data_IF_579385022623
#
_entry.id   IF_579385022623
#
_cell.length_a   1.000
_cell.length_b   1.000
_cell.length_c   1.000
_cell.angle_alpha   90.00
_cell.angle_beta   90.00
_cell.angle_gamma   90.00
#
_symmetry.space_group_name_H-M   'P 1'
#
loop_
_entity.id
_entity.type
_entity.pdbx_description
1 polymer ?
#
# COMPACT_ATOMS: atom_id res chain seq x y z
N UNK A 1 -36.06 7.63 -56.07
CA UNK A 1 -36.56 8.87 -56.53
C UNK A 1 -35.16 9.74 -55.73
N UNK A 2 -34.21 10.96 -56.30
CA UNK A 2 -33.81 12.04 -55.71
C UNK A 2 -32.92 11.85 -54.91
N UNK A 3 -31.45 12.27 -54.67
CA UNK A 3 -30.81 12.99 -55.75
C UNK A 3 -29.19 13.59 -55.44
N UNK A 4 -28.08 12.94 -55.86
CA UNK A 4 -26.95 14.13 -56.42
C UNK A 4 -26.23 14.81 -55.80
N UNK A 5 -24.87 14.83 -55.50
CA UNK A 5 -24.27 15.68 -56.09
C UNK A 5 -22.63 15.26 -56.21
N UNK A 6 -22.12 15.77 -57.49
CA UNK A 6 -20.47 15.14 -57.36
C UNK A 6 -19.99 16.57 -57.18
N UNK A 7 -18.38 16.36 -56.83
CA UNK A 7 -17.74 17.50 -56.70
C UNK A 7 -16.56 16.99 -57.62
N UNK A 8 -15.93 17.47 -58.62
CA UNK A 8 -14.81 17.09 -59.76
C UNK A 8 -13.86 18.47 -59.32
N UNK A 9 -12.94 18.23 -59.37
CA UNK A 9 -11.53 19.41 -59.47
C UNK A 9 -10.50 18.63 -60.24
N UNK A 10 -9.94 19.18 -60.79
CA UNK A 10 -8.65 18.92 -61.96
C UNK A 10 -7.75 18.42 -62.03
N UNK A 11 -6.79 17.88 -62.51
CA UNK A 11 -5.21 17.84 -62.68
C UNK A 11 -4.91 18.74 -62.97
N UNK A 12 -3.74 19.77 -63.00
CA UNK A 12 -2.92 20.46 -63.67
C UNK A 12 -1.21 19.67 -64.37
N UNK A 13 -1.01 19.67 -65.59
CA UNK A 13 -0.09 19.13 -66.21
C UNK A 13 0.93 20.41 -66.33
N UNK A 14 2.28 19.59 -65.83
CA UNK A 14 3.29 20.51 -66.78
C UNK A 14 4.33 19.77 -66.57
N UNK A 15 5.32 19.26 -67.65
CA UNK A 15 6.12 18.40 -68.16
C UNK A 15 7.84 19.15 -68.52
N UNK A 16 8.73 18.51 -68.12
CA UNK A 16 10.02 18.94 -68.88
C UNK A 16 11.16 17.88 -68.30
N UNK A 17 11.87 17.30 -69.83
CA UNK A 17 12.45 16.65 -70.04
C UNK A 17 13.42 15.74 -69.35
N UNK A 18 13.71 14.57 -69.85
CA UNK A 18 14.91 13.77 -69.54
C UNK A 18 15.98 13.81 -70.07
N UNK A 19 16.94 14.58 -68.91
CA UNK A 19 18.75 13.62 -69.37
C UNK A 19 19.20 12.79 -68.78
N UNK A 20 19.80 12.32 -69.52
CA UNK A 20 20.74 10.30 -68.96
C UNK A 20 21.72 10.90 -68.22
N UNK A 21 21.94 10.32 -67.07
CA UNK A 21 23.48 10.45 -66.59
C UNK A 21 23.44 8.84 -65.98
N UNK A 22 24.48 8.51 -66.59
CA UNK A 22 25.56 6.95 -66.77
C UNK A 22 26.21 7.21 -65.77
N UNK A 23 25.66 6.21 -64.52
CA UNK A 23 26.65 5.94 -63.38
C UNK A 23 28.13 5.05 -63.86
N UNK A 24 29.02 5.28 -63.13
CA UNK A 24 30.00 4.98 -63.22
C UNK A 24 30.64 3.68 -62.46
N UNK A 25 30.74 2.44 -62.75
CA UNK A 25 30.77 1.26 -62.27
C UNK A 25 32.41 1.28 -60.98
N UNK A 26 31.87 1.17 -60.35
CA UNK A 26 33.31 1.60 -59.21
C UNK A 26 32.69 0.23 -58.18
N UNK A 27 34.58 -0.81 -58.92
CA UNK A 27 34.52 -2.21 -57.62
C UNK A 27 34.30 -2.38 -56.03
N UNK A 28 33.50 -2.87 -55.86
CA UNK A 28 32.68 -3.05 -54.40
C UNK A 28 34.44 -3.48 -53.54
N UNK A 29 35.21 -3.43 -53.61
CA UNK A 29 36.59 -3.60 -52.98
C UNK A 29 37.60 -2.38 -52.41
N UNK A 30 36.77 -1.32 -52.98
CA UNK A 30 37.59 0.40 -52.06
C UNK A 30 36.85 0.45 -51.72
N UNK A 31 35.01 0.30 -51.68
CA UNK A 31 34.43 0.87 -50.42
C UNK A 31 34.19 0.62 -49.33
N UNK A 32 35.12 -0.79 -48.71
CA UNK A 32 35.09 -1.44 -47.59
C UNK A 32 36.22 -1.18 -46.67
N UNK A 33 37.53 -0.35 -47.15
CA UNK A 33 38.52 0.00 -46.71
C UNK A 33 38.82 1.43 -46.18
N UNK A 34 37.22 2.41 -46.49
CA UNK A 34 37.09 3.77 -45.82
C UNK A 34 36.70 3.78 -44.73
N UNK A 35 36.03 3.00 -44.67
CA UNK A 35 34.81 2.82 -42.96
C UNK A 35 35.78 2.08 -42.47
N UNK A 36 37.05 1.97 -41.82
CA UNK A 36 37.60 1.20 -40.97
C UNK A 36 38.48 1.78 -40.22
N UNK A 37 38.50 3.38 -40.80
CA UNK A 37 39.90 4.32 -40.16
C UNK A 37 39.17 5.15 -39.75
N UNK A 38 37.82 5.80 -39.78
CA UNK A 38 37.37 6.86 -39.57
C UNK A 38 36.25 7.25 -38.21
N UNK A 39 36.25 5.90 -36.87
CA UNK A 39 36.00 6.26 -36.01
C UNK A 39 36.91 5.89 -35.10
N UNK A 40 37.77 5.91 -35.21
CA UNK A 40 38.55 6.53 -34.00
C UNK A 40 39.15 7.97 -33.22
N UNK A 41 38.03 8.35 -32.83
CA UNK A 41 38.12 10.17 -32.37
C UNK A 41 36.71 10.03 -30.99
N UNK A 42 37.29 9.69 -30.24
CA UNK A 42 36.84 10.63 -28.80
C UNK A 42 35.45 10.68 -28.85
N UNK A 43 34.82 10.01 -28.31
CA UNK A 43 33.38 10.09 -27.67
C UNK A 43 33.58 9.31 -26.06
N UNK A 44 34.75 9.95 -25.06
CA UNK A 44 34.21 9.38 -23.99
C UNK A 44 32.94 9.61 -23.24
N UNK A 45 31.92 9.05 -23.86
CA UNK A 45 30.67 8.89 -23.10
C UNK A 45 31.16 7.59 -21.48
N UNK A 46 31.47 8.67 -20.65
CA UNK A 46 31.73 7.97 -19.41
C UNK A 46 30.02 7.31 -19.33
N UNK A 47 30.05 6.00 -19.67
CA UNK A 47 28.68 5.12 -19.37
C UNK A 47 28.53 4.98 -17.41
N UNK A 48 28.72 6.05 -16.77
CA UNK A 48 28.18 5.71 -15.37
C UNK A 48 27.44 4.88 -15.71
N UNK A 49 27.68 3.67 -15.64
CA UNK A 49 27.01 2.37 -15.08
C UNK A 49 26.08 2.97 -14.20
N UNK A 50 25.06 2.85 -14.25
CA UNK A 50 23.59 3.31 -13.27
C UNK A 50 24.26 2.20 -12.49
N UNK A 51 24.56 2.60 -11.25
CA UNK A 51 25.07 1.55 -9.87
C UNK A 51 23.51 1.10 -9.74
N UNK A 52 23.03 -0.16 -9.85
CA UNK A 52 21.87 -0.69 -9.91
C UNK A 52 21.28 -0.49 -8.41
N UNK A 53 20.30 0.86 -8.57
CA UNK A 53 19.62 1.43 -6.99
C UNK A 53 19.27 -0.14 -6.34
N UNK A 54 20.00 -0.53 -5.00
CA UNK A 54 19.45 -1.71 -4.28
C UNK A 54 17.66 -1.44 -4.29
N UNK A 55 17.38 -2.61 -3.72
CA UNK A 55 15.78 -2.51 -3.92
C UNK A 55 15.23 -2.24 -2.78
N UNK A 56 16.11 -1.95 -2.09
CA UNK A 56 15.63 -1.01 -0.43
C UNK A 56 15.36 0.44 -0.75
N UNK A 57 16.30 0.83 -1.94
CA UNK A 57 16.28 1.97 -2.06
C UNK A 57 14.73 2.32 -2.69
N UNK A 58 13.85 1.46 -3.43
CA UNK A 58 13.33 1.34 -4.66
C UNK A 58 11.80 1.64 -3.81
N UNK A 59 12.16 1.81 -2.29
CA UNK A 59 10.71 1.44 -1.81
C UNK A 59 10.94 3.06 -1.02
N UNK A 60 9.87 3.94 -1.30
CA UNK A 60 9.16 4.67 -0.80
C UNK A 60 7.63 4.47 -0.07
N UNK A 61 8.67 4.62 1.36
CA UNK A 61 6.70 4.88 2.00
C UNK A 61 5.91 5.48 1.18
N UNK A 62 5.25 5.49 1.75
CA UNK A 62 3.64 6.17 0.85
C UNK A 62 3.66 7.76 1.21
N UNK A 63 3.62 8.44 0.26
CA UNK A 63 3.80 9.77 0.92
C UNK A 63 2.75 9.79 1.90
N UNK A 64 2.59 10.98 3.08
CA UNK A 64 1.30 11.49 2.87
C UNK A 64 0.21 11.51 2.50
N UNK A 65 0.39 12.64 1.67
CA UNK A 65 -0.64 12.69 -0.09
C UNK A 65 -1.27 11.61 -0.23
N UNK A 66 -0.64 10.20 -0.66
CA UNK A 66 -0.84 9.14 -0.96
C UNK A 66 -1.91 8.13 0.17
N UNK A 67 -1.39 8.35 1.11
CA UNK A 67 -1.94 7.99 1.90
C UNK A 67 -3.67 9.01 2.38
N UNK A 68 -3.33 10.19 2.76
CA UNK A 68 -4.54 11.28 2.55
C UNK A 68 -5.59 10.75 1.33
N UNK A 69 -5.08 10.41 0.13
CA UNK A 69 -5.70 9.99 -1.25
C UNK A 69 -6.32 8.81 -1.10
N UNK A 70 -5.66 7.75 -0.44
CA UNK A 70 -6.64 6.45 -0.14
C UNK A 70 -7.26 7.05 0.88
N UNK A 71 -7.52 7.36 1.85
CA UNK A 71 -8.05 8.01 2.78
C UNK A 71 -9.46 8.62 2.34
N UNK A 72 -9.28 9.61 1.43
CA UNK A 72 -10.34 9.92 0.92
C UNK A 72 -11.06 8.61 -0.03
N UNK A 73 -10.18 8.13 -0.52
CA UNK A 73 -11.19 7.34 -1.60
C UNK A 73 -12.24 6.10 -0.48
N UNK A 74 -12.00 6.29 0.29
CA UNK A 74 -12.25 5.03 1.64
C UNK A 74 -13.71 5.62 1.82
N UNK A 75 -13.59 7.28 2.35
CA UNK A 75 -14.44 8.19 2.84
C UNK A 75 -14.72 9.45 1.88
N UNK A 76 -15.42 9.13 1.70
CA UNK A 76 -15.23 10.50 -0.08
C UNK A 76 -16.37 11.98 0.89
N UNK A 77 -15.82 12.74 0.42
CA UNK A 77 -15.91 14.01 0.50
C UNK A 77 -15.96 14.40 2.37
N UNK A 78 -15.20 13.14 3.22
CA UNK A 78 -15.34 13.39 4.66
C UNK A 78 -15.01 14.82 5.22
N UNK A 79 -13.26 15.39 4.09
CA UNK A 79 -12.82 16.76 4.63
C UNK A 79 -13.69 17.80 4.33
N UNK A 80 -14.76 17.83 3.53
CA UNK A 80 -15.88 19.07 3.01
C UNK A 80 -16.45 18.69 4.51
N UNK A 81 -17.30 17.71 4.90
CA UNK A 81 -17.85 17.02 5.63
C UNK A 81 -17.34 18.02 6.96
N UNK A 82 -16.20 17.48 7.67
CA UNK A 82 -15.43 17.93 8.62
C UNK A 82 -15.40 19.64 8.54
N UNK A 83 -15.11 20.23 7.66
CA UNK A 83 -15.04 21.73 7.00
C UNK A 83 -16.78 22.37 7.55
N UNK A 84 -17.52 21.67 6.79
CA UNK A 84 -19.21 22.19 6.95
C UNK A 84 -19.56 21.93 8.12
N UNK A 85 -19.77 21.20 9.03
CA UNK A 85 -19.94 20.55 10.44
C UNK A 85 -19.32 21.51 11.25
N UNK A 86 -17.43 21.51 11.14
CA UNK A 86 -17.14 22.60 11.50
C UNK A 86 -17.28 23.92 12.37
N UNK A 87 -17.21 24.48 10.85
CA UNK A 87 -18.04 26.07 10.72
C UNK A 87 -19.30 26.20 11.23
N UNK A 88 -20.19 25.16 10.65
CA UNK A 88 -21.43 24.99 11.03
C UNK A 88 -21.65 24.94 12.54
N UNK A 89 -21.13 24.25 13.49
CA UNK A 89 -20.94 23.84 14.99
C UNK A 89 -20.62 25.30 15.42
N UNK A 90 -19.48 25.81 15.06
CA UNK A 90 -18.89 27.26 15.40
C UNK A 90 -19.94 28.26 15.39
N UNK A 91 -20.30 28.39 14.48
CA UNK A 91 -21.56 28.93 14.07
C UNK A 91 -22.75 29.28 14.67
N UNK A 92 -23.29 28.44 14.59
CA UNK A 92 -24.34 27.54 15.67
C UNK A 92 -24.04 27.79 17.05
N UNK A 93 -22.80 27.87 17.99
CA UNK A 93 -21.77 28.21 19.13
C UNK A 93 -21.95 29.49 19.29
N UNK A 94 -21.76 30.17 18.28
CA UNK A 94 -21.90 31.76 18.58
C UNK A 94 -23.21 32.35 18.43
N UNK A 95 -23.94 31.44 17.84
CA UNK A 95 -25.42 32.08 17.58
C UNK A 95 -26.51 31.61 19.02
N UNK A 96 -26.05 30.99 19.41
CA UNK A 96 -26.64 30.42 20.58
C UNK A 96 -25.97 31.37 21.96
N UNK A 97 -24.83 31.69 21.98
CA UNK A 97 -24.17 32.47 23.07
C UNK A 97 -24.96 33.51 22.61
N UNK A 98 -24.93 34.47 21.73
CA UNK A 98 -25.69 35.50 21.20
C UNK A 98 -26.96 35.80 21.57
N UNK A 99 -27.92 34.67 21.23
CA UNK A 99 -29.16 34.54 22.05
C UNK A 99 -29.40 34.28 23.37
N UNK A 100 -28.78 33.91 24.10
CA UNK A 100 -28.99 33.43 25.51
C UNK A 100 -29.40 34.92 26.16
N UNK A 101 -28.69 35.81 26.37
CA UNK A 101 -29.00 37.29 26.91
C UNK A 101 -30.39 37.90 26.03
N UNK A 102 -30.97 37.88 24.80
CA UNK A 102 -31.98 37.75 24.19
C UNK A 102 -32.88 37.01 24.42
N UNK A 103 -33.02 35.91 24.96
CA UNK A 103 -33.85 35.19 25.66
C UNK A 103 -34.29 35.45 27.24
N UNK A 104 -33.15 35.32 28.27
CA UNK A 104 -33.06 36.12 29.57
C UNK A 104 -33.72 37.02 29.26
N UNK A 105 -33.77 38.27 28.56
CA UNK A 105 -34.43 39.41 28.81
C UNK A 105 -35.63 39.30 28.29
N UNK A 106 -35.80 38.42 27.24
CA UNK A 106 -37.55 38.34 27.18
C UNK A 106 -38.23 37.61 27.74
N UNK A 107 -37.56 36.85 29.11
CA UNK A 107 -38.28 36.21 30.09
C UNK A 107 -38.70 37.06 31.02
N UNK A 108 -37.33 38.20 31.59
CA UNK A 108 -37.18 39.09 32.65
C UNK A 108 -38.37 40.33 32.55
N UNK A 109 -39.20 40.21 31.29
CA UNK A 109 -40.20 41.30 30.72
C UNK A 109 -39.06 43.01 29.94
N UNK A 110 -38.04 42.63 29.33
CA UNK A 110 -37.43 44.15 29.36
C UNK A 110 -38.10 44.67 28.00
N UNK A 111 -38.48 45.93 27.96
CA UNK A 111 -39.41 47.27 27.72
C UNK A 111 -39.28 47.11 25.98
N UNK A 112 -37.77 46.44 25.74
CA UNK A 112 -37.80 46.45 24.27
C UNK A 112 -37.14 45.37 23.53
N UNK A 113 -37.44 44.20 24.29
CA UNK A 113 -37.26 42.63 24.19
C UNK A 113 -37.63 41.96 22.91
N UNK A 114 -37.27 41.31 22.23
CA UNK A 114 -38.16 40.21 21.56
C UNK A 114 -38.85 39.87 21.73
N UNK A 115 -39.89 39.33 21.53
CA UNK A 115 -41.09 38.68 21.76
C UNK A 115 -40.90 36.75 22.45
N UNK A 116 -41.15 36.43 23.22
CA UNK A 116 -40.84 35.36 24.00
C UNK A 116 -40.49 34.59 23.31
N UNK A 117 -41.88 33.39 22.38
CA UNK A 117 -42.16 33.00 21.33
C UNK A 117 -40.97 32.83 20.45
N UNK A 118 -40.40 34.34 19.95
CA UNK A 118 -39.63 33.93 19.04
C UNK A 118 -38.27 34.49 19.26
N UNK A 119 -37.69 34.83 20.36
CA UNK A 119 -36.79 34.49 21.08
C UNK A 119 -36.20 33.17 21.57
N UNK A 120 -37.61 32.45 22.29
CA UNK A 120 -36.86 30.92 22.37
C UNK A 120 -37.23 30.00 21.14
N UNK A 121 -37.89 30.40 20.02
CA UNK A 121 -37.65 29.61 18.62
C UNK A 121 -36.30 30.02 17.71
N UNK A 122 -35.48 31.13 18.43
CA UNK A 122 -34.22 31.27 17.75
C UNK A 122 -33.29 30.70 18.51
N UNK A 123 -33.21 30.51 20.04
CA UNK A 123 -32.33 29.59 20.57
C UNK A 123 -32.71 28.25 20.13
N UNK A 124 -33.73 27.84 20.68
CA UNK A 124 -34.15 26.23 19.91
C UNK A 124 -33.43 25.81 18.86
N UNK A 125 -33.82 26.76 17.50
CA UNK A 125 -32.66 26.56 16.58
C UNK A 125 -31.42 26.59 17.10
N UNK A 126 -30.76 27.47 17.16
CA UNK A 126 -29.11 27.49 17.57
C UNK A 126 -28.83 26.60 18.19
N UNK A 127 -29.86 25.78 19.28
CA UNK A 127 -29.19 25.03 20.27
C UNK A 127 -29.52 23.27 18.96
N UNK A 128 -30.40 23.54 18.10
CA UNK A 128 -30.38 22.26 17.51
C UNK A 128 -29.43 21.96 16.55
N UNK A 129 -29.28 23.30 15.63
CA UNK A 129 -28.08 23.21 14.97
C UNK A 129 -26.55 22.81 15.80
N UNK A 130 -26.53 23.47 16.95
CA UNK A 130 -25.35 22.97 17.76
C UNK A 130 -25.32 21.51 17.65
N UNK A 131 -25.90 21.02 18.36
CA UNK A 131 -26.21 19.72 18.66
C UNK A 131 -26.38 18.93 17.85
N UNK A 132 -26.55 18.65 16.24
CA UNK A 132 -26.81 18.16 15.44
C UNK A 132 -25.21 18.49 14.49
N UNK A 133 -24.71 19.65 14.64
CA UNK A 133 -23.49 19.78 13.54
C UNK A 133 -22.65 19.13 14.93
N UNK A 134 -22.99 19.35 16.03
CA UNK A 134 -21.58 19.06 16.89
C UNK A 134 -21.80 17.16 16.92
N UNK A 135 -23.14 16.51 16.62
CA UNK A 135 -22.78 14.89 16.52
C UNK A 135 -22.56 14.24 15.71
N UNK A 136 -22.40 14.96 14.60
CA UNK A 136 -22.35 14.56 13.28
C UNK A 136 -20.32 14.90 12.87
N UNK A 137 -20.09 16.27 13.62
CA UNK A 137 -18.54 16.24 13.77
C UNK A 137 -17.96 15.37 14.79
N UNK A 138 -18.31 15.08 15.90
CA UNK A 138 -17.71 14.22 16.53
C UNK A 138 -17.96 12.35 16.01
N UNK A 139 -18.99 12.41 15.31
CA UNK A 139 -18.86 11.18 14.34
C UNK A 139 -17.74 10.88 13.16
N UNK A 140 -17.80 11.77 12.81
CA UNK A 140 -16.25 11.83 11.94
C UNK A 140 -15.32 12.05 12.38
N UNK A 141 -15.03 12.83 13.21
CA UNK A 141 -13.65 12.71 13.80
C UNK A 141 -13.53 11.21 14.40
N UNK A 142 -14.33 10.55 15.21
CA UNK A 142 -13.93 8.91 15.77
C UNK A 142 -13.91 8.13 14.40
N UNK A 143 -13.97 8.50 13.23
CA UNK A 143 -14.19 7.69 12.28
C UNK A 143 -12.93 7.98 11.21
N UNK A 144 -12.26 9.23 11.71
CA UNK A 144 -10.93 9.41 11.39
C UNK A 144 -10.08 9.25 11.80
N UNK A 145 -10.00 9.72 13.08
CA UNK A 145 -9.32 8.23 14.22
C UNK A 145 -8.83 7.16 13.77
N UNK A 146 -10.05 6.62 13.69
CA UNK A 146 -10.17 4.59 13.77
C UNK A 146 -9.30 4.64 11.95
N UNK A 147 -9.30 5.07 11.17
CA UNK A 147 -8.81 5.03 10.18
C UNK A 147 -7.37 4.98 9.61
N UNK A 148 -6.98 6.47 10.33
CA UNK A 148 -5.48 6.70 10.91
C UNK A 148 -5.20 5.93 11.62
N UNK A 149 -5.37 5.63 12.35
CA UNK A 149 -4.93 4.09 13.40
C UNK A 149 -5.01 2.84 12.50
N UNK A 150 -5.52 2.74 11.56
CA UNK A 150 -5.62 1.15 10.95
C UNK A 150 -4.28 1.56 9.65
N UNK A 151 -4.11 2.77 8.76
CA UNK A 151 -3.56 2.77 8.44
C UNK A 151 -1.96 2.82 8.77
N UNK A 152 -1.85 3.66 9.76
CA UNK A 152 -0.60 3.95 10.30
C UNK A 152 0.16 2.56 10.79
N UNK A 153 -0.56 1.54 11.77
CA UNK A 153 -0.36 -0.13 11.52
C UNK A 153 0.05 -0.58 10.56
N UNK A 154 -1.15 -0.55 9.07
CA UNK A 154 -0.40 -1.27 8.20
C UNK A 154 0.37 -0.82 7.51
N UNK A 155 0.99 0.64 7.57
CA UNK A 155 2.45 1.05 7.20
C UNK A 155 3.74 0.75 7.70
N UNK A 156 3.65 1.06 9.19
CA UNK A 156 4.51 -0.02 9.78
C UNK A 156 5.02 -0.97 9.76
N UNK A 157 3.85 -2.42 9.21
CA UNK A 157 4.07 -3.81 8.79
C UNK A 157 4.56 -3.73 7.12
N UNK A 158 4.19 -2.54 6.93
CA UNK A 158 4.70 -2.33 5.40
C UNK A 158 6.29 -1.82 5.14
N UNK A 159 6.32 -1.04 6.14
CA UNK A 159 7.76 -0.72 6.44
C UNK A 159 8.82 -2.09 6.82
N UNK A 160 8.25 -2.90 7.46
CA UNK A 160 9.24 -4.19 7.91
C UNK A 160 10.24 -4.72 6.81
N UNK A 161 11.22 -5.39 6.77
CA UNK A 161 11.95 -5.58 5.69
C UNK A 161 12.29 -6.96 6.08
N UNK A 162 12.40 -7.74 4.72
CA UNK A 162 12.19 -9.41 4.49
C UNK A 162 13.82 -9.50 3.48
N UNK A 163 13.83 -10.87 3.31
CA UNK A 163 15.02 -11.14 2.81
C UNK A 163 13.93 -12.76 1.51
N UNK A 164 14.50 -12.36 0.37
CA UNK A 164 13.77 -13.65 -0.26
C UNK A 164 15.03 -14.94 -0.46
N UNK A 165 14.40 -16.02 -1.05
CA UNK A 165 15.51 -17.26 -1.45
C UNK A 165 16.75 -16.54 -1.93
N UNK A 166 16.34 -15.69 -2.96
CA UNK A 166 17.71 -15.31 -4.28
C UNK A 166 18.25 -14.69 -3.28
N UNK A 167 17.78 -14.27 -1.96
CA UNK A 167 19.04 -12.95 -1.33
C UNK A 167 18.71 -12.01 -1.62
N UNK A 168 17.62 -11.25 -2.05
CA UNK A 168 16.99 -10.23 -2.29
C UNK A 168 16.57 -9.39 -1.62
N UNK A 169 16.72 -7.97 -0.52
CA UNK A 169 16.17 -7.73 0.17
C UNK A 169 15.55 -6.58 0.02
N UNK A 170 13.80 -6.90 0.63
CA UNK A 170 12.68 -6.15 0.23
C UNK A 170 12.02 -5.51 0.93
N UNK A 171 11.05 -4.68 1.42
CA UNK A 171 10.24 -4.34 2.50
C UNK A 171 9.05 -5.26 2.07
N UNK A 172 8.06 -5.18 3.11
CA UNK A 172 7.10 -5.80 3.03
C UNK A 172 5.89 -5.03 2.26
N UNK A 173 5.95 -4.05 2.22
CA UNK A 173 5.06 -2.94 1.10
C UNK A 173 5.36 -3.38 -0.16
N UNK A 174 6.55 -3.89 -0.83
CA UNK A 174 7.19 -3.73 -2.05
C UNK A 174 5.81 -5.04 -2.42
N UNK A 175 5.62 -5.98 -1.68
CA UNK A 175 5.38 -7.24 -2.12
C UNK A 175 3.44 -6.95 -2.33
N UNK A 176 3.08 -5.91 -2.43
CA UNK A 176 1.72 -5.40 -2.74
C UNK A 176 1.48 -5.66 -3.85
N UNK A 177 0.57 -6.13 -4.48
CA UNK A 177 -0.08 -6.31 -6.26
C UNK A 177 0.67 -7.62 -6.39
N UNK A 178 1.80 -7.94 -5.88
CA UNK A 178 2.70 -9.01 -6.42
C UNK A 178 2.00 -10.77 -5.30
N UNK A 179 2.15 -10.08 -3.96
CA UNK A 179 2.06 -11.84 -3.00
C UNK A 179 0.91 -11.13 -1.92
N UNK A 180 0.73 -12.49 -1.14
CA UNK A 180 -0.53 -12.48 -0.11
C UNK A 180 0.39 -12.96 1.42
N UNK A 181 1.05 -12.23 1.91
CA UNK A 181 2.12 -12.58 3.07
C UNK A 181 1.22 -13.47 4.03
N UNK A 182 1.42 -14.11 4.23
CA UNK A 182 1.28 -14.64 5.52
C UNK A 182 2.19 -14.83 6.62
N UNK A 183 2.17 -13.96 7.54
CA UNK A 183 3.19 -14.13 8.76
C UNK A 183 2.71 -15.02 10.54
N UNK A 184 3.25 -15.42 10.74
CA UNK A 184 3.63 -16.56 11.72
C UNK A 184 4.54 -15.88 12.74
N UNK A 185 3.87 -15.60 13.91
CA UNK A 185 4.99 -15.01 14.64
C UNK A 185 4.98 -15.74 16.30
N UNK A 186 5.71 -16.40 16.48
CA UNK A 186 5.63 -17.68 17.58
C UNK A 186 6.83 -17.53 18.48
N UNK A 187 7.10 -18.63 19.09
CA UNK A 187 8.38 -19.92 19.24
C UNK A 187 8.96 -20.36 18.38
N UNK A 188 10.01 -20.93 17.96
CA UNK A 188 11.09 -21.50 17.45
C UNK A 188 10.20 -22.63 16.70
N UNK A 189 9.92 -23.25 17.87
CA UNK A 189 8.76 -24.80 17.90
C UNK A 189 7.63 -24.30 16.96
N UNK A 190 6.79 -23.27 17.15
CA UNK A 190 5.67 -22.90 17.13
C UNK A 190 5.69 -22.39 15.39
N UNK A 191 6.61 -21.70 14.82
CA UNK A 191 6.76 -21.23 13.90
C UNK A 191 7.01 -22.46 12.68
N UNK A 192 8.11 -23.31 13.31
CA UNK A 192 8.25 -24.59 12.45
C UNK A 192 7.28 -24.92 12.31
N UNK A 193 6.55 -25.74 13.28
CA UNK A 193 5.18 -26.74 13.28
C UNK A 193 4.64 -25.49 12.58
N UNK A 194 4.41 -24.58 12.38
CA UNK A 194 3.32 -24.09 11.17
C UNK A 194 3.79 -23.64 10.22
N UNK A 195 5.30 -23.62 9.82
CA UNK A 195 5.69 -24.28 8.34
C UNK A 195 5.59 -25.30 8.14
N UNK A 196 5.84 -26.39 8.57
CA UNK A 196 5.77 -27.60 8.32
C UNK A 196 4.17 -28.08 8.08
N UNK A 197 2.96 -27.82 9.02
CA UNK A 197 1.90 -27.82 8.39
C UNK A 197 1.64 -26.96 6.98
N UNK A 198 2.05 -25.80 6.49
CA UNK A 198 1.69 -25.58 5.18
C UNK A 198 2.33 -26.23 4.41
N UNK A 199 3.12 -27.02 4.26
CA UNK A 199 4.07 -28.06 3.22
C UNK A 199 3.00 -28.77 2.41
N UNK A 200 2.12 -29.48 2.89
CA UNK A 200 1.06 -30.19 2.03
C UNK A 200 0.56 -29.01 1.06
N UNK A 201 0.00 -27.83 1.28
CA UNK A 201 -0.50 -26.60 0.51
C UNK A 201 0.66 -26.13 -0.05
N UNK A 202 1.69 -26.34 -0.30
CA UNK A 202 2.78 -25.55 -1.13
C UNK A 202 2.55 -24.84 -2.58
N UNK A 203 1.74 -26.11 -3.41
CA UNK A 203 1.65 -25.67 -4.93
C UNK A 203 0.35 -24.67 -4.71
N UNK A 204 -0.93 -25.35 -4.39
CA UNK A 204 -1.45 -24.63 -4.07
C UNK A 204 -2.03 -23.19 -3.68
N UNK A 205 -0.71 -23.30 -2.45
CA UNK A 205 -0.49 -21.38 -1.94
C UNK A 205 0.30 -20.31 -2.77
N UNK A 206 1.26 -21.29 -3.28
CA UNK A 206 1.94 -20.62 -3.82
C UNK A 206 0.81 -20.36 -5.59
N UNK A 207 0.22 -20.73 -6.32
CA UNK A 207 -0.79 -20.89 -7.32
C UNK A 207 -1.39 -19.59 -7.31
N UNK A 208 -1.90 -19.37 -5.47
CA UNK A 208 -2.39 -18.14 -5.16
C UNK A 208 -1.92 -17.22 -4.74
N UNK A 209 -0.53 -17.02 -5.09
CA UNK A 209 0.27 -15.86 -4.32
C UNK A 209 0.37 -15.86 -3.01
N UNK A 210 0.54 -16.80 -1.89
CA UNK A 210 0.43 -16.93 -0.82
C UNK A 210 2.77 -16.58 -0.12
N UNK A 211 2.74 -15.49 0.42
CA UNK A 211 3.97 -16.46 0.54
C UNK A 211 4.09 -16.25 2.23
N UNK A 212 4.88 -17.16 2.82
CA UNK A 212 4.64 -17.56 3.94
C UNK A 212 6.15 -16.73 4.99
N UNK A 213 6.04 -16.37 5.81
CA UNK A 213 7.13 -15.68 6.85
C UNK A 213 6.87 -16.24 8.07
N UNK A 214 7.99 -16.98 8.57
CA UNK A 214 8.31 -17.44 9.32
C UNK A 214 9.04 -16.13 10.90
N UNK A 215 8.40 -15.76 11.74
CA UNK A 215 8.76 -15.24 12.51
C UNK A 215 9.02 -15.69 14.00
N UNK A 216 10.31 -16.13 14.50
CA UNK A 216 10.50 -16.49 15.86
C UNK A 216 11.08 -15.95 17.09
N UNK A 217 9.87 -14.84 17.09
CA UNK A 217 9.95 -13.53 17.86
C UNK A 217 10.04 -14.07 19.39
N UNK A 218 9.17 -15.12 19.98
CA UNK A 218 8.68 -15.27 21.10
C UNK A 218 9.76 -16.58 21.53
N UNK A 219 10.50 -16.53 22.55
CA UNK A 219 11.83 -17.38 23.19
C UNK A 219 10.52 -18.26 24.00
N UNK A 220 9.94 -17.92 24.94
CA UNK A 220 8.88 -18.97 25.64
C UNK A 220 7.69 -18.76 25.34
N UNK A 221 6.79 -20.29 25.68
CA UNK A 221 5.36 -19.84 26.13
C UNK A 221 4.94 -18.40 27.01
N UNK A 222 5.07 -17.44 26.16
CA UNK A 222 3.88 -16.49 26.79
C UNK A 222 4.87 -15.01 27.30
N UNK A 223 5.37 -15.01 27.41
CA UNK A 223 6.36 -14.02 27.83
C UNK A 223 6.77 -12.92 27.27
N UNK A 224 5.49 -11.70 26.84
CA UNK A 224 6.08 -10.35 26.43
C UNK A 224 7.03 -10.03 27.30
N UNK A 225 7.94 -9.21 26.89
CA UNK A 225 8.84 -8.55 27.64
C UNK A 225 9.84 -8.86 28.46
N UNK A 226 10.52 -10.10 28.07
CA UNK A 226 11.83 -10.57 28.45
C UNK A 226 12.97 -10.11 27.33
N UNK A 227 13.79 -9.76 27.77
CA UNK A 227 15.03 -8.88 27.17
C UNK A 227 15.56 -10.10 25.72
N UNK A 228 14.60 -10.32 24.97
CA UNK A 228 14.93 -10.92 24.04
C UNK A 228 15.74 -10.53 22.79
N UNK A 229 17.25 -11.11 22.65
CA UNK A 229 18.64 -10.64 21.91
C UNK A 229 18.50 -10.54 20.75
N UNK A 230 18.34 -9.56 19.43
CA UNK A 230 18.58 -9.75 18.47
C UNK A 230 19.76 -10.87 18.16
N UNK A 231 20.23 -11.78 18.55
CA UNK A 231 21.81 -12.70 19.16
C UNK A 231 20.86 -13.78 19.33
N UNK A 232 19.83 -14.33 20.02
CA UNK A 232 18.71 -14.89 20.09
C UNK A 232 17.73 -15.56 19.59
N UNK A 233 17.16 -14.29 18.66
CA UNK A 233 16.28 -13.99 17.36
C UNK A 233 16.83 -14.73 16.47
N UNK A 234 18.41 -14.30 16.17
CA UNK A 234 18.90 -14.95 15.19
C UNK A 234 19.55 -16.53 15.22
N UNK A 235 19.79 -16.93 16.87
CA UNK A 235 19.87 -18.34 16.90
C UNK A 235 18.52 -19.52 16.86
N UNK A 236 17.70 -18.42 16.87
CA UNK A 236 16.03 -18.68 17.12
C UNK A 236 15.71 -19.27 15.26
N UNK A 237 15.72 -17.94 14.48
CA UNK A 237 15.95 -18.35 12.72
C UNK A 237 16.52 -19.51 12.32
N UNK A 238 18.08 -19.63 13.15
CA UNK A 238 18.71 -20.84 12.42
C UNK A 238 18.20 -22.14 12.81
N UNK A 239 17.17 -22.11 13.82
CA UNK A 239 16.30 -23.37 13.85
C UNK A 239 15.35 -23.88 12.96
N UNK A 240 14.81 -23.05 12.19
CA UNK A 240 13.85 -23.21 11.39
C UNK A 240 14.62 -23.63 9.76
N UNK A 241 13.66 -24.39 8.83
CA UNK A 241 14.32 -25.11 7.76
C UNK A 241 14.62 -24.13 7.15
N UNK A 242 15.91 -24.09 6.43
CA UNK A 242 16.37 -22.99 5.43
C UNK A 242 15.56 -23.23 4.24
N UNK A 243 16.33 -21.64 3.57
CA UNK A 243 15.33 -21.12 1.99
C UNK A 243 16.20 -22.17 1.08
N UNK A 244 15.04 -23.02 1.00
CA UNK A 244 15.32 -23.25 -1.02
C UNK A 244 15.76 -22.31 -2.03
N UNK A 245 16.07 -22.48 -2.82
CA UNK A 245 16.12 -21.58 -4.29
C UNK A 245 14.88 -21.47 -4.80
N UNK A 246 13.89 -23.09 -4.59
CA UNK A 246 12.75 -23.34 -5.26
C UNK A 246 11.62 -22.66 -4.40
N UNK A 247 11.85 -22.08 -3.23
CA UNK A 247 11.04 -21.49 -2.24
C UNK A 247 10.90 -19.97 -2.59
N UNK A 248 11.53 -19.26 -3.57
CA UNK A 248 11.29 -17.56 -4.43
C UNK A 248 9.60 -17.43 -4.54
N UNK A 249 9.40 -18.48 -4.82
CA UNK A 249 7.56 -17.77 -4.47
C UNK A 249 6.83 -18.40 -3.53
N UNK A 250 7.68 -19.18 -2.62
CA UNK A 250 7.25 -19.74 -1.19
C UNK A 250 7.16 -19.20 0.07
N UNK A 251 8.59 -18.46 0.39
CA UNK A 251 9.02 -18.27 1.67
C UNK A 251 9.93 -17.33 1.60
N UNK A 252 9.76 -16.67 2.58
CA UNK A 252 10.86 -15.44 2.48
C UNK A 252 11.10 -15.40 4.23
N UNK A 253 12.20 -14.69 4.61
CA UNK A 253 12.78 -14.62 5.82
C UNK A 253 13.06 -13.10 6.52
N UNK A 254 12.31 -12.71 7.73
CA UNK A 254 12.45 -11.29 8.48
C UNK A 254 13.61 -10.68 7.85
N UNK A 255 13.80 -9.46 8.32
CA UNK A 255 15.16 -9.14 8.22
C UNK A 255 15.14 -7.78 9.53
N UNK A 256 15.61 -7.46 10.64
CA UNK A 256 15.30 -7.02 11.71
C UNK A 256 14.16 -7.25 12.12
N UNK A 257 13.79 -8.11 13.14
CA UNK A 257 13.03 -8.66 13.82
C UNK A 257 12.80 -8.29 15.22
N UNK A 258 13.04 -6.76 15.53
CA UNK A 258 12.49 -6.08 16.76
C UNK A 258 11.53 -4.82 15.89
N UNK A 259 11.31 -4.35 14.37
CA UNK A 259 10.34 -3.92 13.73
C UNK A 259 9.08 -4.75 13.56
N UNK A 260 9.56 -5.90 13.85
CA UNK A 260 8.07 -7.24 13.51
C UNK A 260 7.46 -7.13 14.90
N UNK A 261 8.85 -7.68 16.03
CA UNK A 261 8.29 -7.44 16.97
C UNK A 261 7.35 -6.26 17.51
N UNK A 262 7.98 -5.02 17.29
CA UNK A 262 7.36 -3.86 18.24
C UNK A 262 5.73 -3.65 17.38
N UNK A 263 5.31 -4.56 15.96
CA UNK A 263 4.06 -4.14 15.81
C UNK A 263 3.66 -4.82 16.28
N UNK A 264 3.71 -6.76 16.50
CA UNK A 264 3.44 -7.52 16.82
C UNK A 264 2.44 -7.32 18.16
N UNK A 265 3.33 -7.08 19.64
CA UNK A 265 3.06 -6.59 20.34
C UNK A 265 2.01 -5.29 20.67
N UNK A 266 2.17 -4.41 20.07
CA UNK A 266 1.31 -3.39 19.89
C UNK A 266 -0.05 -3.79 19.44
N UNK A 267 0.01 -5.05 18.19
CA UNK A 267 -1.73 -5.30 17.78
C UNK A 267 -1.87 -6.16 19.26
N UNK A 268 -0.96 -7.23 19.69
CA UNK A 268 -1.86 -7.92 20.70
C UNK A 268 -2.17 -7.25 21.80
N UNK A 269 -1.49 -6.15 22.53
CA UNK A 269 -1.76 -5.29 23.21
C UNK A 269 -2.99 -4.43 23.03
N UNK A 270 -2.99 -4.05 21.64
CA UNK A 270 -4.58 -3.51 21.28
C UNK A 270 -6.11 -4.16 21.12
N UNK A 271 -5.51 -5.92 20.86
CA UNK A 271 -6.62 -6.41 20.91
C UNK A 271 -6.60 -7.27 22.21
N UNK A 272 -6.05 -7.05 23.30
CA UNK A 272 -5.75 -8.11 24.46
C UNK A 272 -5.75 -9.07 24.46
N UNK A 273 -5.12 -10.15 24.00
CA UNK A 273 -5.11 -11.16 23.29
C UNK A 273 -3.44 -11.86 23.70
N UNK A 274 -3.37 -12.81 24.34
CA UNK A 274 -2.29 -13.55 25.16
C UNK A 274 -1.43 -14.03 23.97
N UNK A 275 -0.28 -14.10 24.16
CA UNK A 275 1.00 -14.11 22.84
C UNK A 275 1.67 -15.89 22.95
N UNK A 276 0.55 -16.59 23.97
CA UNK A 276 1.53 -17.50 24.14
C UNK A 276 1.13 -19.21 23.22
N UNK A 277 0.31 -18.48 22.30
CA UNK A 277 -0.02 -19.80 21.39
C UNK A 277 0.30 -19.64 20.15
N UNK A 278 1.62 -18.73 20.36
CA UNK A 278 1.73 -17.87 19.13
C UNK A 278 0.62 -16.75 18.24
N UNK A 279 1.11 -16.38 17.32
CA UNK A 279 0.28 -15.57 16.15
C UNK A 279 0.39 -15.73 14.80
N UNK A 280 -0.96 -15.62 14.10
CA UNK A 280 -0.49 -15.28 12.78
C UNK A 280 -1.06 -14.10 11.80
N UNK A 281 -0.92 -13.65 11.00
CA UNK A 281 -1.55 -12.31 10.09
C UNK A 281 -1.27 -13.21 8.85
N UNK A 282 -2.42 -12.76 8.25
CA UNK A 282 -2.87 -13.06 6.34
C UNK A 282 -2.91 -11.31 6.01
N UNK A 283 -2.18 -11.23 5.18
CA UNK A 283 -2.46 -10.14 4.61
C UNK A 283 -3.04 -10.40 2.86
N UNK A 284 -3.72 -9.22 1.96
CA UNK A 284 -4.27 -9.37 1.04
C UNK A 284 -3.09 -8.72 0.35
N UNK A 285 -3.17 -8.50 -1.07
CA UNK A 285 -2.19 -8.05 -2.13
C UNK A 285 -2.24 -6.34 -2.17
N UNK A 286 -3.35 -5.34 -1.35
CA UNK A 286 -3.73 -4.32 -1.30
C UNK A 286 -3.02 -4.12 0.09
N UNK A 287 -2.24 -4.99 0.82
CA UNK A 287 -1.33 -5.23 2.12
C UNK A 287 -2.68 -4.72 3.63
N UNK A 288 -3.53 -4.99 3.20
CA UNK A 288 -4.50 -5.16 4.39
C UNK A 288 -4.85 -6.33 4.58
N UNK A 289 -4.84 -5.60 6.80
CA UNK A 289 -5.15 -7.36 6.83
C UNK A 289 -6.33 -8.46 6.32
N UNK A 290 -6.52 -9.28 5.92
CA UNK A 290 -7.37 -10.37 5.72
C UNK A 290 -7.91 -11.05 6.84
N UNK A 291 -6.74 -11.56 7.54
CA UNK A 291 -7.45 -12.75 8.27
C UNK A 291 -6.47 -12.54 9.89
N UNK A 292 -6.11 -12.56 11.39
CA UNK A 292 -5.49 -12.93 11.88
C UNK A 292 -6.04 -13.62 13.37
N UNK A 293 -5.04 -14.27 13.83
CA UNK A 293 -5.58 -15.02 14.78
C UNK A 293 -4.63 -15.64 16.07
N UNK A 294 -4.88 -16.83 16.52
CA UNK A 294 -3.55 -17.13 17.38
C UNK A 294 -3.60 -18.91 17.17
N UNK A 295 -2.42 -18.80 16.97
CA UNK A 295 -2.07 -20.41 16.80
C UNK A 295 -1.34 -20.16 15.15
N UNK A 296 -1.57 -21.39 14.54
CA UNK A 296 -0.81 -21.83 13.23
C UNK A 296 -2.43 -21.15 12.28
N UNK A 297 -1.82 -21.23 11.16
CA UNK A 297 -2.70 -20.19 10.32
C UNK A 297 -3.39 -21.35 9.93
N UNK A 298 -4.80 -21.40 9.17
CA UNK A 298 -5.58 -21.94 8.75
C UNK A 298 -4.99 -22.32 6.73
N UNK A 299 -4.22 -23.33 7.22
CA UNK A 299 -4.18 -23.42 5.35
C UNK A 299 -4.35 -24.10 4.35
N UNK A 300 -6.02 -24.76 5.00
CA UNK A 300 -6.65 -25.15 3.63
C UNK A 300 -7.38 -24.44 3.03
N UNK A 301 -7.85 -23.24 4.54
CA UNK A 301 -8.43 -21.87 3.66
C UNK A 301 -8.11 -21.58 2.93
N UNK A 302 -6.53 -20.81 3.46
CA UNK A 302 -6.13 -19.95 2.06
C UNK A 302 -5.77 -20.32 1.04
N UNK A 303 -5.67 -22.10 1.02
CA UNK A 303 -5.48 -22.53 -0.30
C UNK A 303 -6.72 -22.73 -1.02
N UNK A 304 -7.92 -22.72 -0.41
CA UNK A 304 -9.39 -23.27 -0.89
C UNK A 304 -9.96 -21.50 -1.29
N UNK A 305 -10.02 -20.53 -0.86
CA UNK A 305 -10.79 -19.81 -0.66
C UNK A 305 -10.36 -18.40 -1.71
N UNK A 306 -8.47 -18.96 -1.46
CA UNK A 306 -8.29 -17.56 -1.97
C UNK A 306 -7.91 -17.40 -3.82
N UNK A 307 -8.40 -16.49 -4.47
CA UNK A 307 -8.63 -16.94 -6.26
C UNK A 307 -7.39 -16.84 -6.41
N UNK A 308 -7.03 -18.39 -7.44
CA UNK A 308 -6.21 -18.74 -7.89
C UNK A 308 -5.44 -17.24 -8.96
N UNK A 309 -4.00 -17.73 -9.39
CA UNK A 309 -3.35 -16.69 -10.26
C UNK A 309 -2.66 -16.95 -11.32
N UNK A 310 -3.04 -16.53 -12.77
CA UNK A 310 -2.37 -16.86 -14.29
C UNK A 310 -1.06 -17.10 -13.81
N UNK A 311 -0.25 -17.83 -13.66
CA UNK A 311 0.95 -18.34 -13.51
C UNK A 311 2.17 -17.35 -13.29
N UNK A 312 2.49 -16.26 -12.91
CA UNK A 312 3.01 -15.39 -12.85
C UNK A 312 2.53 -14.03 -11.79
N UNK A 313 3.55 -13.92 -10.75
CA UNK A 313 3.23 -12.64 -9.85
C UNK A 313 3.17 -11.91 -10.65
N UNK A 314 2.19 -11.22 -11.20
CA UNK A 314 2.94 -10.26 -11.83
C UNK A 314 4.25 -9.66 -12.76
N UNK A 315 4.46 -10.71 -12.90
CA UNK A 315 6.13 -9.88 -13.70
C UNK A 315 7.28 -9.39 -12.51
N UNK A 316 6.56 -8.93 -11.56
CA UNK A 316 7.56 -8.39 -10.43
C UNK A 316 8.39 -9.20 -9.88
N UNK A 317 8.28 -10.64 -9.51
CA UNK A 317 9.15 -11.29 -9.09
C UNK A 317 9.48 -12.05 -9.98
N UNK A 318 9.33 -12.15 -11.33
CA UNK A 318 10.00 -13.11 -12.77
C UNK A 318 11.29 -12.47 -12.92
N UNK A 319 11.31 -10.98 -13.03
CA UNK A 319 13.04 -10.32 -13.17
C UNK A 319 13.53 -10.44 -12.18
N UNK A 320 13.25 -11.19 -11.13
CA UNK A 320 14.24 -11.43 -10.20
C UNK A 320 14.95 -13.10 -9.58
N UNK A 321 14.55 -13.48 -10.45
CA UNK A 321 15.15 -15.01 -10.64
C UNK A 321 16.10 -15.08 -11.17
N UNK A 322 16.58 -13.78 -11.79
CA UNK A 322 18.41 -13.72 -11.86
C UNK A 322 18.89 -14.64 -13.38
N UNK A 323 17.69 -14.86 -14.22
CA UNK A 323 18.01 -15.38 -15.61
C UNK A 323 17.92 -15.02 -16.47
N UNK A 324 18.71 -13.82 -16.66
CA UNK A 324 18.95 -12.74 -18.06
C UNK A 324 19.88 -13.55 -18.61
#
# INVERSE_FOLDING_TARGET
>A
MFAQKCFAIHPVVGGHQLSQFRIPHTSKKEALRLVVRAADKGSDRNTTKSKGMNNLDRYQPPRREEAELRAEAEAPFRSIRLVLFGFGGASAGLATLFSLPTLIGSLAGAANGKPITEAGQDFAINIGALLLCGFFLKRDLDAREKQMARLLREDALGACRLELANGKLLRLGQLRGAARPVIIAGTPAQVKSAIEAAEPFKEELALRGVLVIGLPIYLNNGAGAGNVTEEAIAAASSELPPLRKDDLRWRAVPIRTDDWRKWFDEQAAAASKATEKGLYVGLRKDGRVRASGLGCPPWAQFAAQLPPEDGTWGGFLDGMDGVV
#
